data_IF_953875918112
#
_entry.id   IF_953875918112
#
_cell.length_a   1.000
_cell.length_b   1.000
_cell.length_c   1.000
_cell.angle_alpha   90.00
_cell.angle_beta   90.00
_cell.angle_gamma   90.00
#
_symmetry.space_group_name_H-M   'P 1'
#
loop_
_entity.id
_entity.type
_entity.pdbx_description
1 polymer ?
#
# COMPACT_ATOMS: atom_id res chain seq x y z
N UNK A 1 10.46 1.84 12.99
CA UNK A 1 9.01 2.41 12.79
C UNK A 1 8.02 1.90 12.79
N UNK A 2 6.72 2.31 12.59
CA UNK A 2 5.90 1.68 12.80
C UNK A 2 5.89 0.97 10.88
N UNK A 3 5.05 -0.15 10.96
CA UNK A 3 4.70 -0.62 9.52
C UNK A 3 3.20 0.66 8.83
N UNK A 4 2.66 0.85 9.70
CA UNK A 4 1.73 2.37 9.11
C UNK A 4 2.44 2.95 8.37
N UNK A 5 3.76 3.45 9.66
CA UNK A 5 4.40 4.32 8.86
C UNK A 5 4.61 4.70 7.57
N UNK A 6 5.39 3.27 7.83
CA UNK A 6 6.63 2.93 6.23
C UNK A 6 5.69 3.11 5.30
N UNK A 7 4.35 2.21 5.47
CA UNK A 7 3.14 1.99 4.26
C UNK A 7 2.38 3.97 3.70
N UNK A 8 2.41 4.30 4.47
CA UNK A 8 2.07 6.66 4.28
C UNK A 8 3.01 6.53 3.34
N UNK A 9 4.81 6.39 3.96
CA UNK A 9 5.19 7.17 2.99
C UNK A 9 5.70 6.54 1.55
N UNK A 10 5.31 4.96 1.73
CA UNK A 10 5.70 4.81 0.14
C UNK A 10 4.60 5.45 -0.41
N UNK A 11 3.34 5.25 -0.02
CA UNK A 11 1.61 5.50 -0.60
C UNK A 11 2.10 7.22 -1.68
N UNK A 12 2.73 8.23 -0.26
CA UNK A 12 2.89 9.19 -0.74
C UNK A 12 4.21 9.51 -1.79
N UNK A 13 4.79 8.77 -2.03
CA UNK A 13 6.01 8.61 -2.97
C UNK A 13 5.29 8.41 -3.90
N UNK A 14 4.79 6.96 -4.42
CA UNK A 14 4.55 6.73 -5.50
C UNK A 14 3.02 7.38 -6.33
N UNK A 15 2.29 7.78 -5.17
CA UNK A 15 1.17 7.97 -5.97
C UNK A 15 0.86 10.09 -5.52
N UNK A 16 1.74 10.75 -5.22
CA UNK A 16 2.35 11.79 -5.02
C UNK A 16 1.14 12.94 -4.01
N UNK A 17 0.29 11.81 -3.51
CA UNK A 17 -0.86 12.90 -2.76
C UNK A 17 -0.09 13.28 -0.83
N UNK A 18 -0.63 13.70 -0.42
CA UNK A 18 -1.11 14.43 0.78
C UNK A 18 -0.90 13.41 1.73
N UNK A 19 -0.28 13.33 2.51
CA UNK A 19 0.72 12.33 4.04
C UNK A 19 -0.87 12.25 4.77
N UNK A 20 -1.73 13.59 4.95
CA UNK A 20 -3.44 13.58 5.08
C UNK A 20 -4.59 13.13 4.45
N UNK A 21 -3.99 12.55 3.41
CA UNK A 21 -5.05 11.67 2.44
C UNK A 21 -4.64 10.50 2.92
N UNK A 22 -3.45 10.07 3.13
CA UNK A 22 -3.54 8.47 3.29
C UNK A 22 -4.30 8.03 4.84
N UNK A 23 -5.59 7.52 4.59
CA UNK A 23 -5.90 7.52 5.21
C UNK A 23 -6.14 5.58 5.68
N UNK A 24 -6.55 5.16 7.05
CA UNK A 24 -7.02 3.41 6.48
C UNK A 24 -7.98 3.01 5.87
N UNK A 25 -8.91 4.18 5.67
CA UNK A 25 -10.48 3.99 4.87
C UNK A 25 -9.88 4.21 3.39
N UNK A 26 -9.09 4.81 3.16
CA UNK A 26 -8.80 5.97 1.81
C UNK A 26 -8.76 4.60 0.53
N UNK A 27 -9.64 4.74 -0.22
CA UNK A 27 -9.20 3.42 -1.44
C UNK A 27 -8.07 4.25 -2.61
N UNK A 28 -7.54 3.26 -3.20
CA UNK A 28 -6.14 3.88 -3.79
C UNK A 28 -6.38 4.54 -4.72
N UNK A 29 -7.71 4.04 -5.44
CA UNK A 29 -8.38 4.15 -7.09
C UNK A 29 -9.23 5.05 -7.02
N UNK A 30 -9.76 4.96 -5.74
CA UNK A 30 -11.46 6.08 -5.20
C UNK A 30 -10.87 7.36 -4.60
N UNK A 31 -10.27 7.48 -4.02
CA UNK A 31 -10.16 8.17 -3.04
C UNK A 31 -8.13 8.93 -3.25
N UNK A 32 -7.74 8.33 -3.77
CA UNK A 32 -6.46 8.64 -4.06
C UNK A 32 -5.85 8.97 -5.08
N UNK A 33 -6.77 8.52 -6.02
CA UNK A 33 -6.74 8.67 -7.68
C UNK A 33 -5.73 7.85 -8.36
N UNK A 34 -5.54 6.73 -7.95
CA UNK A 34 -4.54 5.78 -8.92
C UNK A 34 -5.24 5.39 -9.86
N UNK A 35 -4.82 4.40 -10.89
CA UNK A 35 -5.25 3.48 -11.38
C UNK A 35 -4.49 2.34 -11.64
N UNK A 36 -4.91 1.35 -12.62
CA UNK A 36 -3.86 0.36 -12.21
C UNK A 36 -2.81 -0.13 -12.15
N UNK A 37 -2.37 0.66 -12.82
CA UNK A 37 -0.61 0.72 -13.02
C UNK A 37 -0.25 1.34 -11.91
N UNK A 38 -1.14 2.10 -11.60
CA UNK A 38 -0.36 2.72 -10.38
C UNK A 38 0.15 2.13 -9.13
N UNK A 39 -0.98 1.33 -9.24
CA UNK A 39 -1.60 0.27 -7.57
C UNK A 39 -0.31 -1.18 -8.23
N UNK A 40 0.09 -1.57 -9.34
CA UNK A 40 0.84 -2.47 -9.38
C UNK A 40 2.32 -1.84 -8.95
N UNK A 41 2.49 -0.37 -9.17
CA UNK A 41 3.83 0.20 -8.92
C UNK A 41 3.88 0.12 -7.32
N UNK A 42 2.84 0.30 -7.05
CA UNK A 42 2.35 0.60 -5.66
C UNK A 42 2.93 -0.88 -4.71
N UNK A 43 2.30 -1.76 -5.45
CA UNK A 43 2.98 -3.09 -4.71
C UNK A 43 4.04 -3.19 -4.82
N UNK A 44 4.07 -3.35 -6.06
CA UNK A 44 6.09 -3.54 -6.59
C UNK A 44 6.94 -2.62 -5.19
N UNK A 45 6.41 -2.03 -4.74
CA UNK A 45 7.23 -1.20 -3.79
C UNK A 45 7.05 -1.80 -2.47
N UNK A 46 5.97 -2.00 -2.24
CA UNK A 46 5.98 -2.25 -0.31
C UNK A 46 6.73 -4.18 -0.62
N UNK A 47 6.93 -4.66 -1.99
CA UNK A 47 7.43 -5.72 -1.76
C UNK A 47 9.02 -5.76 -1.50
N UNK A 48 9.68 -4.45 -2.32
CA UNK A 48 10.61 -3.64 -2.15
C UNK A 48 11.56 -3.84 -0.64
N UNK A 49 10.46 -2.97 -0.38
CA UNK A 49 10.23 -2.03 0.94
C UNK A 49 10.53 -3.38 2.40
N UNK A 50 9.60 -4.03 1.93
CA UNK A 50 9.45 -4.67 3.40
C UNK A 50 10.09 -6.05 2.88
N UNK A 51 10.61 -6.51 2.11
CA UNK A 51 11.10 -7.51 1.67
C UNK A 51 10.43 -8.79 1.62
N UNK A 52 9.48 -8.87 0.58
CA UNK A 52 8.28 -9.96 0.73
C UNK A 52 7.50 -10.40 -0.36
N UNK A 53 7.57 -11.10 -0.72
CA UNK A 53 6.33 -10.90 -2.20
C UNK A 53 4.66 -11.57 -1.84
N UNK A 54 4.48 -10.31 -2.93
CA UNK A 54 2.52 -10.16 -2.71
C UNK A 54 2.27 -10.96 -4.20
N UNK A 55 1.62 -12.18 -3.81
CA UNK A 55 1.06 -12.44 -5.45
C UNK A 55 0.07 -12.07 -5.81
N UNK A 56 0.08 -11.72 -6.93
CA UNK A 56 -1.04 -10.97 -8.11
C UNK A 56 -2.82 -11.28 -7.31
N UNK A 57 -2.94 -12.32 -6.77
CA UNK A 57 -4.34 -12.85 -6.57
C UNK A 57 -4.56 -11.75 -4.97
N UNK A 58 -3.40 -11.72 -4.42
CA UNK A 58 -2.96 -10.91 -3.11
C UNK A 58 -3.18 -9.65 -3.29
N UNK A 59 -2.86 -9.19 -4.14
CA UNK A 59 -2.58 -7.65 -4.70
C UNK A 59 -3.96 -7.14 -5.21
N UNK A 60 -4.82 -7.79 -5.87
CA UNK A 60 -6.07 -7.64 -6.07
C UNK A 60 -7.10 -7.65 -5.20
N UNK A 61 -6.52 -7.61 -3.67
CA UNK A 61 -7.26 -8.19 -2.95
C UNK A 61 -6.99 -6.42 -1.78
N UNK A 62 -5.91 -5.62 -2.26
CA UNK A 62 -5.13 -4.43 -1.75
C UNK A 62 -5.95 -3.41 -1.99
N UNK A 63 -6.73 -2.85 -1.74
CA UNK A 63 -7.68 -1.99 -2.25
C UNK A 63 -7.93 -0.14 -2.00
N UNK A 64 -7.30 -0.48 -0.61
CA UNK A 64 -6.70 0.62 0.93
C UNK A 64 -6.24 0.58 1.35
N UNK A 65 -6.04 1.84 1.97
CA UNK A 65 -4.67 1.63 2.84
C UNK A 65 -4.98 0.55 3.81
N UNK A 66 -5.80 0.62 4.38
CA UNK A 66 -6.03 -0.50 5.85
C UNK A 66 -5.51 -1.74 5.19
N UNK A 67 -5.75 -2.07 3.79
CA UNK A 67 -5.83 -3.23 3.43
C UNK A 67 -4.41 -3.79 3.16
N UNK A 68 -3.50 -2.77 2.68
CA UNK A 68 -2.15 -2.82 2.51
C UNK A 68 -1.67 -3.32 4.09
N UNK A 69 -2.17 -2.21 4.97
CA UNK A 69 -1.51 -2.37 6.45
C UNK A 69 -1.88 -3.71 6.77
N UNK A 70 -2.80 -4.14 6.82
CA UNK A 70 -2.85 -5.02 7.11
C UNK A 70 -2.55 -6.80 6.79
N UNK A 71 -2.14 -6.59 5.44
CA UNK A 71 -1.55 -7.35 4.73
C UNK A 71 -0.22 -7.09 4.86
N UNK A 72 0.61 -6.49 5.16
CA UNK A 72 1.97 -6.85 5.38
C UNK A 72 2.28 -7.13 6.95
N UNK A 73 1.20 -6.41 7.66
CA UNK A 73 1.53 -6.85 9.09
C UNK A 73 1.42 -8.05 9.21
N UNK A 74 0.56 -8.89 8.79
CA UNK A 74 0.70 -10.43 8.77
C UNK A 74 1.58 -11.19 7.99
N UNK A 75 1.68 -10.16 7.08
CA UNK A 75 3.58 -11.49 6.90
C UNK A 75 4.25 -11.04 7.59
N UNK A 76 4.80 -9.95 7.53
CA UNK A 76 6.15 -9.24 8.59
C UNK A 76 5.76 -10.04 9.88
N UNK A 77 4.91 -10.27 10.04
CA UNK A 77 5.22 -11.12 11.78
C UNK A 77 5.25 -12.39 11.24
N UNK A 78 5.40 -13.32 9.92
CA UNK A 78 5.57 -14.60 10.32
C UNK A 78 6.93 -14.68 10.35
#
# INVERSE_FOLDING_TARGET
MAIEDKVKEIIVDQLGVEPGQVKPEASFIDDLGADSLDTVELVMAFEEEFDLEIPDEDAEKIKSVGDAITYIKSKASE
#
